data_IF_705081947583
#
_entry.id   IF_705081947583
#
_cell.length_a   1.000
_cell.length_b   1.000
_cell.length_c   1.000
_cell.angle_alpha   90.00
_cell.angle_beta   90.00
_cell.angle_gamma   90.00
#
_symmetry.space_group_name_H-M   'P 1'
#
loop_
_entity.id
_entity.type
_entity.pdbx_description
1 polymer ?
#
# COMPACT_ATOMS: atom_id res chain seq x y z
N UNK A 1 -3.12 -2.17 8.37
CA UNK A 1 -3.51 -0.29 8.19
C UNK A 1 -2.19 0.16 7.88
N UNK A 2 -1.99 0.80 6.94
CA UNK A 2 -0.67 1.36 5.99
C UNK A 2 -0.15 2.65 6.68
N UNK A 3 0.91 2.64 7.32
CA UNK A 3 2.26 4.11 7.41
C UNK A 3 3.43 3.44 6.80
N UNK A 4 4.27 4.58 7.77
CA UNK A 4 5.92 4.92 7.37
C UNK A 4 6.89 3.86 8.30
N UNK A 5 6.21 3.71 9.49
CA UNK A 5 6.66 2.59 10.44
C UNK A 5 6.49 1.22 10.53
N UNK A 6 7.36 0.22 10.56
CA UNK A 6 6.69 -1.19 10.56
C UNK A 6 6.00 -1.44 11.98
N UNK A 7 6.82 -0.38 12.69
CA UNK A 7 6.43 -1.09 14.29
C UNK A 7 4.63 -1.00 14.98
N UNK A 8 4.08 0.35 13.67
CA UNK A 8 2.88 0.88 14.08
C UNK A 8 2.00 0.56 13.00
N UNK A 9 2.37 -0.34 11.69
CA UNK A 9 1.76 -0.14 10.75
C UNK A 9 1.70 -1.85 9.91
N UNK A 10 0.84 -2.52 8.79
CA UNK A 10 1.15 -2.97 8.64
C UNK A 10 1.71 -3.38 7.28
N UNK A 11 1.31 -2.47 6.57
CA UNK A 11 1.98 -2.26 5.21
C UNK A 11 2.54 -0.95 4.94
N UNK A 12 3.39 -0.64 4.44
CA UNK A 12 4.11 0.38 3.82
C UNK A 12 3.50 1.63 2.91
N UNK A 13 3.63 2.73 2.25
CA UNK A 13 3.25 3.41 1.69
C UNK A 13 3.14 3.18 -0.06
N UNK A 14 3.49 1.95 -0.49
CA UNK A 14 3.00 1.48 -1.45
C UNK A 14 1.92 0.32 -1.31
N UNK A 15 1.52 0.03 -0.75
CA UNK A 15 0.89 -0.70 0.18
C UNK A 15 0.99 -2.56 0.34
N UNK A 16 2.62 -2.59 0.41
CA UNK A 16 3.42 -3.58 0.54
C UNK A 16 3.43 -3.82 1.91
N UNK A 17 3.65 -5.35 2.37
CA UNK A 17 3.98 -5.88 3.46
C UNK A 17 5.45 -5.74 4.07
N UNK A 18 5.76 -5.06 5.19
CA UNK A 18 7.15 -5.51 5.90
C UNK A 18 7.25 -6.53 6.07
N UNK A 19 6.81 -7.23 6.49
CA UNK A 19 7.44 -9.05 5.73
C UNK A 19 7.63 -9.41 4.92
N UNK A 20 6.53 -9.28 3.95
CA UNK A 20 6.54 -10.41 2.96
C UNK A 20 6.81 -9.71 1.30
N UNK A 21 7.95 -9.25 1.15
CA UNK A 21 8.21 -8.18 0.20
C UNK A 21 7.37 -8.32 -1.21
N UNK A 22 6.98 -9.61 -1.57
CA UNK A 22 5.80 -9.99 -2.98
C UNK A 22 4.30 -9.80 -2.73
N UNK A 23 4.28 -9.92 -1.49
CA UNK A 23 2.36 -9.24 -1.23
C UNK A 23 2.43 -7.77 -0.98
N UNK A 24 1.16 -7.43 -1.55
CA UNK A 24 0.50 -6.66 -1.42
C UNK A 24 -0.53 -6.31 -1.29
N UNK A 25 -1.33 -5.54 -0.43
CA UNK A 25 -2.74 -5.51 -0.06
C UNK A 25 -3.42 -4.32 -0.36
N UNK A 26 -4.26 -4.28 -1.50
CA UNK A 26 -5.03 -3.29 -2.14
C UNK A 26 -6.73 -3.21 -1.27
N UNK A 27 -6.64 -2.23 -0.52
CA UNK A 27 -8.63 -2.00 0.28
C UNK A 27 -8.35 -1.26 1.54
N UNK A 28 -9.93 -1.53 1.67
CA UNK A 28 -10.14 -0.66 2.93
C UNK A 28 -8.97 -0.78 4.28
N UNK A 29 -8.96 -1.78 4.78
CA UNK A 29 -8.12 -1.75 5.64
C UNK A 29 -6.63 -1.32 5.67
N UNK A 30 -6.39 -0.54 3.97
CA UNK A 30 -5.04 0.01 4.26
C UNK A 30 -5.30 1.27 5.28
N UNK A 31 -6.31 1.91 5.14
CA UNK A 31 -7.03 3.06 5.29
C UNK A 31 -6.63 3.14 6.74
N UNK A 32 -5.82 4.36 7.44
CA UNK A 32 -5.81 3.89 9.00
C UNK A 32 -7.09 5.12 9.25
N UNK A 33 -7.64 6.07 8.72
CA UNK A 33 -8.82 7.03 9.18
C UNK A 33 -9.80 6.19 8.31
N UNK A 34 -11.25 6.73 8.80
CA UNK A 34 -12.38 6.88 8.44
C UNK A 34 -12.89 7.82 7.87
N UNK A 35 -12.90 8.22 6.69
CA UNK A 35 -13.59 9.40 6.32
C UNK A 35 -14.65 9.60 6.22
N UNK A 36 -15.24 11.23 6.74
CA UNK A 36 -17.01 11.17 6.17
C UNK A 36 -17.78 11.18 5.19
N UNK A 37 -16.88 11.20 4.18
CA UNK A 37 -17.12 10.84 2.42
C UNK A 37 -16.66 9.55 1.96
N UNK A 38 -17.42 9.01 1.09
CA UNK A 38 -17.41 7.83 0.52
C UNK A 38 -15.75 7.73 0.13
N UNK A 39 -15.08 6.51 0.45
CA UNK A 39 -13.40 5.94 0.25
C UNK A 39 -13.36 5.59 -1.07
N UNK A 40 -14.32 5.48 -1.40
CA UNK A 40 -13.68 4.89 -3.07
C UNK A 40 -13.00 5.44 -4.30
N UNK A 41 -13.24 6.83 -4.09
CA UNK A 41 -12.29 7.32 -4.89
C UNK A 41 -10.66 7.02 -4.42
N UNK A 42 -10.60 7.22 -3.05
CA UNK A 42 -9.07 7.40 -2.32
C UNK A 42 -8.80 5.61 -2.96
N UNK A 43 -9.59 4.74 -2.60
CA UNK A 43 -9.22 3.37 -2.67
C UNK A 43 -8.66 3.54 -4.17
N UNK A 44 -9.37 3.75 -5.28
CA UNK A 44 -8.98 3.70 -6.31
C UNK A 44 -7.64 4.17 -7.33
N UNK A 45 -7.74 5.63 -6.20
CA UNK A 45 -5.86 6.29 -6.60
C UNK A 45 -5.04 5.07 -6.01
N UNK A 46 -5.23 4.80 -4.49
CA UNK A 46 -4.44 3.56 -3.86
C UNK A 46 -3.89 2.91 -4.96
N UNK A 47 -5.06 1.93 -5.26
CA UNK A 47 -5.09 1.02 -5.96
C UNK A 47 -3.79 1.12 -7.47
N UNK A 48 -3.95 2.31 -8.04
CA UNK A 48 -3.08 2.95 -9.05
C UNK A 48 -1.94 3.17 -8.61
N UNK A 49 -1.76 3.35 -7.62
CA UNK A 49 -0.37 4.12 -7.05
C UNK A 49 0.22 2.59 -6.47
N UNK A 50 -0.16 1.82 -6.15
CA UNK A 50 0.46 0.12 -5.85
C UNK A 50 0.68 -0.51 -7.40
N UNK A 51 -0.20 -0.37 -8.15
CA UNK A 51 0.14 -0.97 -9.16
C UNK A 51 1.31 -0.16 -10.30
N UNK A 52 1.35 1.03 -10.30
CA UNK A 52 2.45 1.99 -10.56
C UNK A 52 3.83 1.50 -10.00
N UNK A 53 3.72 1.33 -8.65
CA UNK A 53 4.69 0.46 -7.32
C UNK A 53 5.46 -0.83 -7.63
N UNK A 54 4.09 -1.29 -8.41
CA UNK A 54 4.89 -2.90 -8.57
C UNK A 54 5.49 -2.92 -10.03
N UNK A 55 4.79 -2.70 -10.93
CA UNK A 55 4.92 -1.94 -12.26
C UNK A 55 6.46 -1.99 -12.33
N UNK A 56 7.17 -0.26 -11.54
CA UNK A 56 7.70 0.51 -12.32
C UNK A 56 9.02 -0.09 -11.08
N UNK A 57 8.97 -0.41 -10.03
CA UNK A 57 10.00 -0.36 -9.29
C UNK A 57 9.70 -2.20 -8.82
N UNK A 58 8.83 -2.68 -8.44
CA UNK A 58 9.15 -4.08 -7.96
C UNK A 58 9.31 -4.90 -8.77
N UNK A 59 9.18 -4.74 -9.97
CA UNK A 59 8.99 -5.94 -10.64
C UNK A 59 11.08 -5.98 -11.68
N UNK A 60 11.45 -4.81 -11.45
CA UNK A 60 12.87 -4.39 -11.91
C UNK A 60 13.54 -4.69 -11.05
N UNK A 61 13.52 -4.46 -9.56
CA UNK A 61 14.25 -4.84 -8.76
C UNK A 61 13.69 -5.06 -7.49
N UNK A 62 13.40 -6.77 -7.63
CA UNK A 62 12.23 -7.32 -6.47
C UNK A 62 13.17 -6.92 -4.76
N UNK A 63 12.03 -6.89 -4.15
CA UNK A 63 12.66 -6.28 -3.00
C UNK A 63 11.70 -5.88 -2.40
N UNK A 64 11.80 -4.95 -0.89
CA UNK A 64 11.21 -4.06 0.17
C UNK A 64 11.05 -2.99 -0.66
N UNK A 65 10.02 -2.32 -1.08
CA UNK A 65 9.89 -0.66 -0.97
C UNK A 65 9.80 0.23 -0.31
N UNK A 66 10.58 0.51 0.47
CA UNK A 66 10.79 1.62 0.88
C UNK A 66 11.38 3.29 0.59
#
# INVERSE_FOLDING_TARGET
VMGADPATSAVNKHLQSWDVPNVFVVGGSAIPQNSANNPTGTLGALACWAADSIKDRYLKRPGALV
#
